data_IF_929942765099
#
_entry.id   IF_929942765099
#
_cell.length_a   1.000
_cell.length_b   1.000
_cell.length_c   1.000
_cell.angle_alpha   90.00
_cell.angle_beta   90.00
_cell.angle_gamma   90.00
#
_symmetry.space_group_name_H-M   'P 1'
#
loop_
_entity.id
_entity.type
_entity.pdbx_description
1 polymer ?
#
# COMPACT_ATOMS: atom_id res chain seq x y z
N UNK A 1 -4.84 9.72 8.36
CA UNK A 1 -3.52 8.80 8.61
C UNK A 1 -2.93 8.70 7.56
N UNK A 2 -1.08 8.71 7.75
CA UNK A 2 -0.38 8.86 6.15
C UNK A 2 0.15 8.03 6.54
N UNK A 3 0.68 7.03 4.93
CA UNK A 3 1.56 5.85 4.77
C UNK A 3 2.25 6.12 4.11
N UNK A 4 3.70 5.64 4.07
CA UNK A 4 4.35 4.98 3.03
C UNK A 4 4.45 4.00 2.79
N UNK A 5 4.25 3.71 1.54
CA UNK A 5 3.89 2.73 0.55
C UNK A 5 2.75 2.63 -0.11
N UNK A 6 2.10 1.73 -1.05
CA UNK A 6 2.94 0.43 -1.16
C UNK A 6 4.53 0.96 -1.65
N UNK A 7 5.44 -0.38 -0.94
CA UNK A 7 6.72 -0.18 -1.83
C UNK A 7 6.81 -1.34 -1.70
N UNK A 8 7.46 -1.79 -2.92
CA UNK A 8 7.67 -3.32 -3.46
C UNK A 8 9.24 -3.43 -3.80
N UNK A 9 9.82 -4.67 -2.90
CA UNK A 9 10.83 -5.26 -2.87
C UNK A 9 10.99 -6.62 -3.17
N UNK A 10 11.48 -7.09 -4.58
CA UNK A 10 11.95 -8.22 -4.91
C UNK A 10 12.24 -9.04 -4.05
N UNK A 11 12.14 -10.29 -3.85
CA UNK A 11 12.59 -11.36 -2.90
C UNK A 11 14.05 -12.10 -3.65
N UNK A 12 14.60 -12.53 -3.22
CA UNK A 12 16.10 -13.09 -3.48
C UNK A 12 15.64 -14.55 -4.49
N UNK A 13 14.61 -14.82 -4.18
CA UNK A 13 13.96 -15.99 -5.18
C UNK A 13 13.50 -15.81 -6.73
N UNK A 14 13.53 -14.24 -7.02
CA UNK A 14 13.44 -13.93 -8.17
C UNK A 14 11.29 -14.08 -8.57
N UNK A 15 10.59 -14.76 -7.84
CA UNK A 15 9.38 -15.04 -8.18
C UNK A 15 8.32 -14.56 -7.40
N UNK A 16 8.94 -13.70 -6.04
CA UNK A 16 7.84 -13.55 -5.27
C UNK A 16 8.42 -11.99 -4.86
N UNK A 17 7.49 -11.44 -4.51
CA UNK A 17 7.85 -9.74 -4.15
C UNK A 17 6.98 -9.65 -2.30
N UNK A 18 7.82 -8.84 -2.13
CA UNK A 18 6.82 -8.34 -0.63
C UNK A 18 6.84 -6.89 -1.25
N UNK A 19 5.47 -6.74 -0.44
CA UNK A 19 4.81 -5.07 -0.02
C UNK A 19 4.79 -4.74 1.20
N UNK A 20 5.33 -3.34 1.39
CA UNK A 20 5.00 -2.87 2.66
C UNK A 20 4.50 -1.68 2.62
N UNK A 21 3.92 -1.33 4.11
CA UNK A 21 3.09 0.19 4.51
C UNK A 21 3.94 0.07 5.61
N UNK A 22 4.19 1.89 6.23
CA UNK A 22 4.64 2.18 7.22
C UNK A 22 3.98 3.07 7.65
N UNK A 23 3.47 3.19 8.55
CA UNK A 23 2.58 4.70 9.39
C UNK A 23 3.71 5.80 9.28
N UNK A 24 3.17 6.68 9.15
CA UNK A 24 4.52 8.10 9.27
C UNK A 24 4.76 8.48 10.57
N UNK A 25 3.44 8.23 11.14
CA UNK A 25 3.23 8.66 12.98
C UNK A 25 3.96 7.40 13.83
N UNK A 26 3.62 6.63 13.53
CA UNK A 26 3.64 5.19 14.47
C UNK A 26 4.86 4.55 14.65
N UNK A 27 5.31 4.91 13.37
CA UNK A 27 6.50 3.69 12.31
C UNK A 27 5.94 2.53 12.37
N UNK A 28 4.73 1.76 12.44
CA UNK A 28 4.09 0.70 12.41
C UNK A 28 4.35 -0.13 10.93
N UNK A 29 5.04 -1.44 10.86
CA UNK A 29 5.21 -1.47 9.83
C UNK A 29 4.53 -2.70 9.04
N UNK A 30 3.58 -2.90 8.14
CA UNK A 30 2.98 -4.08 7.59
C UNK A 30 4.21 -4.51 6.30
N UNK A 31 3.51 -5.92 6.55
CA UNK A 31 4.70 -6.65 5.33
C UNK A 31 3.74 -7.90 4.92
N UNK A 32 3.48 -7.59 3.38
CA UNK A 32 2.92 -8.79 2.48
C UNK A 32 3.65 -9.40 1.57
N UNK A 33 3.61 -10.91 1.75
CA UNK A 33 4.40 -11.24 0.28
C UNK A 33 3.60 -11.75 -0.63
N UNK A 34 3.78 -11.21 -1.98
CA UNK A 34 2.78 -11.09 -3.15
C UNK A 34 3.65 -12.39 -4.01
N UNK A 35 2.73 -13.08 -5.13
CA UNK A 35 3.53 -13.74 -6.00
C UNK A 35 3.41 -12.43 -7.43
N UNK A 36 2.81 -12.12 -7.89
CA UNK A 36 2.74 -10.74 -8.89
C UNK A 36 2.65 -9.67 -8.89
N UNK A 37 2.67 -8.78 -9.31
CA UNK A 37 2.81 -7.62 -9.41
C UNK A 37 1.24 -6.93 -9.00
N UNK A 38 0.34 -7.36 -9.84
CA UNK A 38 -1.21 -7.62 -10.06
C UNK A 38 -1.78 -7.40 -8.58
N UNK A 39 -0.93 -8.31 -7.85
CA UNK A 39 -1.68 -8.54 -6.88
C UNK A 39 -1.48 -7.29 -5.52
N UNK A 40 -0.40 -6.65 -5.96
CA UNK A 40 -0.39 -5.42 -4.66
C UNK A 40 -1.18 -4.46 -4.72
N UNK A 41 -2.41 -4.31 -5.55
CA UNK A 41 -3.95 -3.44 -5.37
C UNK A 41 -4.56 -4.28 -4.35
N UNK A 42 -4.96 -5.35 -5.03
CA UNK A 42 -5.78 -6.42 -3.69
C UNK A 42 -5.08 -6.70 -2.11
N UNK A 43 -3.83 -6.36 -2.32
CA UNK A 43 -3.24 -6.09 -0.66
C UNK A 43 -3.23 -5.33 -0.09
N UNK A 44 -3.51 -4.34 -1.05
CA UNK A 44 -3.56 -3.12 -0.44
C UNK A 44 -5.11 -2.96 0.33
N UNK A 45 -5.88 -3.26 -0.39
CA UNK A 45 -7.50 -2.62 -0.45
C UNK A 45 -7.81 -3.80 0.91
N UNK A 46 -6.97 -5.39 1.55
CA UNK A 46 -7.40 -6.03 2.51
C UNK A 46 -6.41 -5.11 3.71
N UNK A 47 -5.25 -4.90 3.41
CA UNK A 47 -4.45 -3.68 4.36
C UNK A 47 -4.91 -2.62 4.78
N UNK A 48 -5.66 -1.78 3.72
CA UNK A 48 -6.98 -0.77 4.32
C UNK A 48 -7.60 -1.41 5.01
N UNK A 49 -9.12 -2.37 4.76
CA UNK A 49 -9.37 -2.67 5.69
C UNK A 49 -9.61 -2.86 6.90
N UNK A 50 -8.28 -3.87 7.13
CA UNK A 50 -7.66 -4.53 8.31
C UNK A 50 -7.00 -3.01 9.28
N UNK A 51 -6.62 -2.25 8.70
CA UNK A 51 -5.64 -1.25 9.35
C UNK A 51 -6.81 0.26 10.07
N UNK A 52 -7.81 0.30 9.12
CA UNK A 52 -9.01 1.12 9.15
C UNK A 52 -9.44 0.92 10.58
N UNK A 53 -10.13 -0.53 10.28
CA UNK A 53 -10.66 -1.43 11.74
C UNK A 53 -9.76 -1.38 12.95
N UNK A 54 -8.96 -1.34 12.62
CA UNK A 54 -8.11 -1.65 14.10
C UNK A 54 -7.73 -0.43 14.74
N UNK A 55 -7.45 0.61 14.17
CA UNK A 55 -6.89 1.42 14.37
C UNK A 55 -8.21 2.75 14.49
N UNK A 56 -9.17 2.47 14.10
CA UNK A 56 -10.43 3.52 13.46
C UNK A 56 -10.06 4.42 12.79
N UNK A 57 -9.02 4.83 11.93
CA UNK A 57 -8.51 5.84 11.40
C UNK A 57 -8.59 5.40 10.23
N UNK A 58 -9.16 6.55 9.25
CA UNK A 58 -9.32 6.66 7.80
C UNK A 58 -7.81 6.66 7.19
N UNK A 59 -7.29 6.05 6.15
CA UNK A 59 -6.37 6.12 5.42
C UNK A 59 -6.51 7.58 4.39
N UNK A 60 -5.72 8.68 4.63
CA UNK A 60 -5.75 9.78 3.93
C UNK A 60 -4.51 10.30 2.62
N UNK A 61 -3.52 9.44 2.85
CA UNK A 61 -2.31 9.93 2.38
C UNK A 61 -1.75 8.84 2.08
N UNK A 62 -0.94 8.90 0.87
CA UNK A 62 -0.24 7.50 0.70
C UNK A 62 1.14 8.26 0.01
N UNK A 63 2.01 8.14 0.68
CA UNK A 63 3.68 8.63 0.16
C UNK A 63 4.27 7.40 -0.59
N UNK A 64 5.02 7.73 -1.69
CA UNK A 64 5.88 6.72 -2.29
C UNK A 64 7.05 7.06 -2.36
N UNK A 65 8.06 6.08 -2.22
CA UNK A 65 9.44 6.45 -2.11
C UNK A 65 9.61 6.12 -3.65
N UNK A 66 9.38 5.31 -4.46
CA UNK A 66 10.05 5.01 -6.22
C UNK A 66 8.48 4.93 -6.72
N UNK A 67 8.29 6.53 -6.93
CA UNK A 67 7.40 6.51 -8.05
C UNK A 67 6.65 6.01 -8.82
N UNK A 68 5.57 5.25 -8.96
CA UNK A 68 4.31 4.87 -10.40
C UNK A 68 4.64 3.30 -10.80
N UNK A 69 5.46 2.55 -10.45
CA UNK A 69 5.36 1.19 -10.47
C UNK A 69 3.92 0.72 -10.61
N UNK A 70 3.26 1.40 -9.32
CA UNK A 70 1.59 0.45 -8.49
C UNK A 70 0.89 1.32 -8.97
N UNK A 71 1.03 2.35 -9.69
CA UNK A 71 0.12 3.46 -10.24
C UNK A 71 -0.61 2.91 -11.10
N UNK A 72 -1.33 1.91 -10.97
CA UNK A 72 -2.56 1.33 -12.30
C UNK A 72 -3.65 2.52 -12.10
N UNK A 73 -4.56 2.14 -13.17
CA UNK A 73 -5.86 3.41 -13.34
C UNK A 73 -7.09 2.72 -11.97
N UNK A 74 -6.72 1.32 -11.96
CA UNK A 74 -8.11 0.83 -10.96
C UNK A 74 -7.41 1.39 -9.37
N UNK A 75 -5.89 1.85 -9.52
CA UNK A 75 -5.33 1.89 -8.00
C UNK A 75 -5.92 3.30 -7.43
N UNK A 76 -5.54 4.45 -8.92
CA UNK A 76 -5.73 5.96 -9.16
C UNK A 76 -7.25 5.83 -8.23
N UNK A 77 -8.39 5.22 -9.15
CA UNK A 77 -9.85 5.53 -8.93
C UNK A 77 -9.84 5.12 -8.00
N UNK A 78 -9.62 4.18 -7.37
CA UNK A 78 -10.10 3.54 -5.98
C UNK A 78 -9.59 4.24 -4.90
N UNK A 79 -8.28 5.47 -4.85
CA UNK A 79 -7.67 5.83 -3.93
C UNK A 79 -8.93 7.31 -4.22
N UNK A 80 -8.45 7.54 -5.47
CA UNK A 80 -9.93 8.79 -5.92
C UNK A 80 -11.23 8.52 -5.29
N UNK A 81 -11.88 7.70 -5.14
CA UNK A 81 -13.25 7.29 -4.21
C UNK A 81 -13.30 7.33 -2.88
N UNK A 82 -11.90 7.42 -2.46
CA UNK A 82 -12.39 6.92 -1.25
C UNK A 82 -11.32 8.26 -0.24
N UNK A 83 -10.92 9.35 -1.10
CA UNK A 83 -10.48 10.89 -0.99
C UNK A 83 -9.20 9.95 -0.24
N UNK A 84 -8.09 9.53 -0.86
CA UNK A 84 -6.60 9.03 -0.45
C UNK A 84 -5.68 9.79 -1.56
N UNK A 85 -5.16 10.76 -1.00
CA UNK A 85 -4.48 11.77 -2.10
C UNK A 85 -3.00 10.99 -2.17
N UNK A 86 -2.39 11.06 -2.89
CA UNK A 86 -1.09 10.67 -3.46
C UNK A 86 0.22 11.75 -3.12
N UNK A 87 1.21 11.61 -2.77
CA UNK A 87 2.53 12.50 -2.79
C UNK A 87 3.72 11.66 -3.27
#
# INVERSE_FOLDING_TARGET
>A
MDVWGPSQVCSLGGSSYFVYFIDDSTRDTWVYCIKSKSDVFKMFKIWKALVENETNLKLKCLKFDNGGEFCGKEFDTFCSHNGIRWI
#
